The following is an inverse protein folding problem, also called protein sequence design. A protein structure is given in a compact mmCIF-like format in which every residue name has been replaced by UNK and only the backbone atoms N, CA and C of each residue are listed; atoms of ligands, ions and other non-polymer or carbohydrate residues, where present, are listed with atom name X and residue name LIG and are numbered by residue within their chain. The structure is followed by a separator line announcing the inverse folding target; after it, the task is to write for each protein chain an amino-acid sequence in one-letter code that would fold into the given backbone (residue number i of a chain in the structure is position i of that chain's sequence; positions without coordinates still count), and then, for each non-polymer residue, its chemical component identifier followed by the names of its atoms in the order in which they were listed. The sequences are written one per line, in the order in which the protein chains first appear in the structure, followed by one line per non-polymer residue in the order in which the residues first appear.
data_IF_992374018776
#
_entry.id   IF_992374018776
#
_cell.length_a   1.000
_cell.length_b   1.000
_cell.length_c   1.000
_cell.angle_alpha   90.00
_cell.angle_beta   90.00
_cell.angle_gamma   90.00
#
_symmetry.space_group_name_H-M   'P 1'
#
loop_
_entity.id
_entity.type
_entity.pdbx_description
1 polymer ?
#
# COMPACT_ATOMS: atom_id res chain seq x y z
N UNK A 1 -19.56 -3.49 16.60
CA UNK A 1 -18.62 -3.80 15.33
C UNK A 1 -16.53 -3.10 15.98
N UNK A 2 -16.66 -2.54 16.84
CA UNK A 2 -15.61 -2.39 17.27
C UNK A 2 -15.00 -3.98 18.34
N UNK A 3 -15.75 -4.49 18.80
CA UNK A 3 -15.67 -5.71 19.58
C UNK A 3 -15.05 -7.04 18.93
N UNK A 4 -15.94 -7.10 17.67
CA UNK A 4 -15.82 -7.87 16.38
C UNK A 4 -14.15 -7.71 15.62
N UNK A 5 -13.60 -6.39 15.19
CA UNK A 5 -12.65 -5.99 15.22
C UNK A 5 -11.62 -6.20 15.72
N UNK A 6 -11.66 -6.40 17.07
CA UNK A 6 -10.68 -6.41 18.31
C UNK A 6 -10.83 -7.68 18.28
N UNK A 7 -11.64 -8.80 17.94
CA UNK A 7 -11.26 -10.48 17.91
C UNK A 7 -9.71 -10.07 16.82
N UNK A 8 -9.83 -9.90 15.52
CA UNK A 8 -8.40 -9.60 14.52
C UNK A 8 -7.24 -9.88 15.65
N UNK A 9 -7.52 -8.82 16.97
CA UNK A 9 -5.99 -8.94 17.91
C UNK A 9 -5.83 -9.80 18.88
N UNK A 10 -6.90 -10.56 18.73
CA UNK A 10 -6.61 -11.34 20.24
C UNK A 10 -6.35 -13.25 19.65
N UNK A 11 -6.16 -13.47 18.79
CA UNK A 11 -5.55 -15.12 18.19
C UNK A 11 -4.66 -15.30 18.28
N UNK A 12 -4.09 -15.15 19.53
CA UNK A 12 -2.82 -15.90 20.11
C UNK A 12 -3.27 -17.33 20.48
N UNK A 13 -3.62 -17.92 20.02
CA UNK A 13 -3.92 -19.39 20.58
C UNK A 13 -4.59 -20.67 19.25
N UNK A 14 -3.58 -21.60 19.32
CA UNK A 14 -3.49 -22.80 19.31
C UNK A 14 -3.77 -23.50 17.33
N UNK A 15 -2.98 -24.01 16.80
CA UNK A 15 -3.68 -24.56 15.60
C UNK A 15 -4.40 -25.83 15.85
N UNK A 16 -5.28 -25.51 14.87
CA UNK A 16 -6.92 -26.60 14.98
C UNK A 16 -7.86 -26.57 16.07
N UNK A 17 -8.28 -25.21 15.74
CA UNK A 17 -9.89 -25.33 16.02
C UNK A 17 -10.53 -24.43 15.39
N UNK A 18 -11.74 -24.97 14.29
CA UNK A 18 -12.48 -24.53 13.46
C UNK A 18 -12.56 -23.51 13.81
N UNK A 19 -12.20 -22.18 13.24
CA UNK A 19 -12.72 -21.00 12.75
C UNK A 19 -14.33 -21.38 12.55
N UNK A 20 -14.94 -20.42 14.10
CA UNK A 20 -16.62 -21.09 13.58
C UNK A 20 -17.06 -20.54 12.11
N UNK A 21 -17.69 -20.96 11.18
CA UNK A 21 -18.19 -20.26 10.01
C UNK A 21 -18.88 -19.27 10.74
N UNK A 22 -19.66 -19.27 11.60
CA UNK A 22 -20.66 -17.82 11.98
C UNK A 22 -19.82 -16.53 11.93
N UNK A 23 -18.29 -17.07 12.76
CA UNK A 23 -17.43 -15.47 13.00
C UNK A 23 -16.97 -15.11 11.59
N UNK A 24 -16.55 -16.60 10.90
CA UNK A 24 -16.22 -15.68 9.30
C UNK A 24 -17.31 -15.30 8.57
N UNK A 25 -18.55 -15.52 8.43
CA UNK A 25 -19.95 -15.04 8.49
C UNK A 25 -20.15 -13.45 8.65
N UNK A 26 -20.04 -13.28 10.03
CA UNK A 26 -20.50 -12.25 10.34
C UNK A 26 -19.06 -11.28 9.90
N UNK A 27 -17.78 -11.42 9.58
CA UNK A 27 -17.14 -10.20 9.23
C UNK A 27 -16.86 -10.07 7.68
N UNK A 28 -17.38 -11.16 7.10
CA UNK A 28 -17.22 -11.44 5.15
C UNK A 28 -18.74 -10.29 4.96
N UNK A 29 -19.73 -10.31 5.84
CA UNK A 29 -20.73 -9.92 5.80
C UNK A 29 -20.59 -8.41 6.25
N UNK A 30 -20.32 -7.87 7.35
CA UNK A 30 -19.51 -6.71 7.64
C UNK A 30 -18.90 -5.99 6.69
N UNK A 31 -17.88 -6.49 5.58
CA UNK A 31 -17.04 -5.91 4.62
C UNK A 31 -17.99 -5.81 3.37
N UNK A 32 -18.80 -6.88 3.43
CA UNK A 32 -20.08 -6.32 2.28
C UNK A 32 -20.48 -5.24 2.59
N UNK A 33 -21.19 -4.88 3.54
CA UNK A 33 -22.20 -3.60 3.77
C UNK A 33 -20.87 -2.50 3.95
N UNK A 34 -19.37 -2.36 4.07
CA UNK A 34 -18.99 -1.71 4.57
C UNK A 34 -18.81 -0.63 2.80
N UNK A 35 -18.54 -1.97 1.75
CA UNK A 35 -18.65 -2.03 0.68
C UNK A 35 -19.63 -0.99 0.19
N UNK A 36 -21.02 -1.92 0.40
CA UNK A 36 -22.19 -1.42 -0.20
C UNK A 36 -22.29 0.12 0.38
N UNK A 37 -22.31 0.31 1.57
CA UNK A 37 -21.95 1.96 2.29
C UNK A 37 -21.19 2.82 0.99
N UNK A 38 -20.12 2.18 0.62
CA UNK A 38 -18.99 2.92 -0.56
C UNK A 38 -19.98 3.35 -1.17
N UNK A 39 -20.64 2.25 -2.29
CA UNK A 39 -21.70 2.36 -3.69
C UNK A 39 -22.56 3.12 -3.14
N UNK A 40 -22.87 3.17 -2.02
CA UNK A 40 -24.43 4.31 -1.97
C UNK A 40 -24.30 5.93 -1.22
N UNK A 41 -22.74 5.95 -0.87
CA UNK A 41 -22.27 7.29 -0.26
C UNK A 41 -22.13 7.56 -2.04
N UNK A 42 -21.47 7.09 -3.07
CA UNK A 42 -21.26 7.62 -4.32
C UNK A 42 -22.24 7.83 -5.21
N UNK A 43 -23.15 6.59 -5.26
CA UNK A 43 -24.32 6.72 -5.71
C UNK A 43 -25.55 8.06 -5.33
N UNK A 44 -25.31 8.35 -3.98
CA UNK A 44 -25.41 9.63 -3.73
C UNK A 44 -25.36 11.66 -4.29
N UNK A 45 -23.86 10.94 -4.06
CA UNK A 45 -23.22 12.04 -5.12
C UNK A 45 -23.46 12.22 -6.57
N UNK A 46 -23.96 10.82 -6.90
CA UNK A 46 -24.02 10.93 -9.06
C UNK A 46 -25.74 11.87 -8.67
N UNK A 47 -26.47 11.28 -7.82
CA UNK A 47 -27.92 11.75 -7.68
C UNK A 47 -27.90 13.61 -7.65
N UNK A 48 -27.31 13.74 -6.36
CA UNK A 48 -26.64 15.38 -6.04
C UNK A 48 -26.79 16.04 -7.26
N UNK A 49 -25.23 15.71 -7.96
CA UNK A 49 -24.69 16.55 -9.14
C UNK A 49 -25.66 16.51 -10.57
N UNK A 50 -26.35 14.82 -10.55
CA UNK A 50 -27.28 15.29 -11.55
C UNK A 50 -28.40 15.99 -11.34
N UNK A 51 -29.11 16.08 -9.96
CA UNK A 51 -30.06 17.14 -9.74
C UNK A 51 -29.15 18.72 -9.64
N UNK A 52 -28.27 18.74 -9.36
CA UNK A 52 -27.70 20.08 -9.39
C UNK A 52 -27.62 20.68 -11.11
N UNK A 53 -26.61 19.83 -11.79
CA UNK A 53 -26.87 20.23 -13.24
C UNK A 53 -27.78 20.31 -14.08
N UNK A 54 -29.07 19.47 -14.12
CA UNK A 54 -30.02 19.19 -14.66
C UNK A 54 -30.85 20.94 -14.38
N UNK A 55 -30.84 20.88 -13.03
CA UNK A 55 -31.55 22.04 -12.92
C UNK A 55 -31.00 23.45 -13.29
N UNK A 56 -29.46 23.33 -13.41
CA UNK A 56 -29.01 24.78 -13.56
C UNK A 56 -28.95 24.65 -15.13
N UNK A 57 -28.96 23.34 -15.86
CA UNK A 57 -29.54 23.41 -17.25
C UNK A 57 -30.29 23.96 -18.10
N UNK A 58 -31.78 23.68 -17.02
CA UNK A 58 -33.24 24.09 -17.76
C UNK A 58 -33.26 25.50 -17.43
N UNK A 59 -32.11 26.10 -16.51
CA UNK A 59 -32.66 27.37 -16.10
C UNK A 59 -31.47 28.13 -17.64
N UNK A 60 -30.54 27.44 -17.76
CA UNK A 60 -30.30 28.09 -19.07
C UNK A 60 -30.33 28.27 -20.15
N UNK A 61 -31.68 27.11 -20.54
CA UNK A 61 -31.98 27.13 -21.63
C UNK A 61 -33.28 27.53 -21.51
N UNK A 62 -33.77 28.47 -20.80
CA UNK A 62 -35.12 29.02 -20.25
C UNK A 62 -35.26 30.37 -21.18
N UNK A 63 -36.21 30.66 -22.01
CA UNK A 63 -36.21 31.79 -22.94
C UNK A 63 -36.96 33.03 -21.92
N UNK A 64 -37.71 33.00 -21.19
CA UNK A 64 -38.79 33.50 -20.44
C UNK A 64 -38.05 33.61 -18.75
N UNK A 65 -37.83 34.87 -17.78
CA UNK A 65 -36.94 34.46 -16.50
C UNK A 65 -38.05 34.20 -15.76
N UNK A 66 -39.35 33.57 -16.33
CA UNK A 66 -40.64 33.52 -14.82
C UNK A 66 -40.82 31.80 -14.61
N UNK A 67 -40.14 31.28 -14.52
CA UNK A 67 -39.96 29.83 -14.06
C UNK A 67 -38.86 29.81 -12.94
N UNK A 68 -39.44 30.22 -12.20
CA UNK A 68 -38.20 30.40 -10.59
C UNK A 68 -38.03 28.38 -10.92
N UNK A 69 -36.53 28.65 -11.00
CA UNK A 69 -36.08 27.59 -10.08
C UNK A 69 -36.80 26.87 -9.12
N UNK A 70 -37.58 25.32 -9.51
CA UNK A 70 -37.82 24.38 -8.34
C UNK A 70 -37.06 24.49 -6.69
N UNK A 71 -36.46 25.53 -6.52
CA UNK A 71 -35.38 25.65 -4.95
C UNK A 71 -36.50 26.94 -4.06
N UNK A 72 -36.99 25.68 -3.33
CA UNK A 72 -37.04 26.68 -1.93
C UNK A 72 -37.43 25.01 -1.09
N UNK A 73 -38.36 24.12 -1.35
CA UNK A 73 -39.22 22.89 -0.47
C UNK A 73 -38.30 22.17 -0.89
N UNK A 74 -37.12 22.11 -1.23
CA UNK A 74 -36.20 20.77 -1.67
C UNK A 74 -34.26 21.28 -1.24
N UNK A 75 -34.28 22.46 -0.80
CA UNK A 75 -32.82 22.80 -0.65
C UNK A 75 -32.57 22.07 0.76
N UNK A 76 -32.79 21.71 1.66
CA UNK A 76 -32.56 20.82 2.85
C UNK A 76 -32.96 19.32 2.44
N UNK A 77 -33.29 19.04 1.62
CA UNK A 77 -33.03 17.09 1.23
C UNK A 77 -32.37 17.28 0.41
N UNK A 78 -31.41 18.29 0.03
CA UNK A 78 -30.06 18.31 -1.03
C UNK A 78 -28.95 18.12 0.01
N UNK A 79 -29.28 19.36 0.48
CA UNK A 79 -28.49 19.18 1.94
C UNK A 79 -28.20 17.83 2.82
N UNK A 80 -29.30 17.51 2.98
CA UNK A 80 -29.55 16.29 3.86
C UNK A 80 -28.95 14.95 2.78
N UNK A 81 -29.06 14.99 1.73
CA UNK A 81 -28.57 13.72 0.67
C UNK A 81 -26.93 13.79 0.96
N UNK A 82 -26.34 15.05 0.72
CA UNK A 82 -24.84 15.27 0.70
C UNK A 82 -24.25 15.05 2.00
N UNK A 83 -24.72 15.20 3.21
CA UNK A 83 -24.51 15.60 4.30
C UNK A 83 -24.21 13.86 4.88
N UNK A 84 -25.35 13.10 4.00
CA UNK A 84 -25.54 11.64 4.35
C UNK A 84 -24.52 11.12 3.35
N UNK A 85 -24.12 11.23 2.20
CA UNK A 85 -23.36 11.11 1.60
C UNK A 85 -21.45 11.04 2.07
N UNK A 86 -21.55 12.33 2.75
CA UNK A 86 -20.49 12.84 3.38
C UNK A 86 -19.95 12.20 4.33
N UNK A 87 -20.55 11.47 5.53
CA UNK A 87 -20.73 10.75 7.38
C UNK A 87 -20.36 9.41 5.96
N UNK A 88 -21.20 8.82 5.25
CA UNK A 88 -20.89 7.18 4.97
C UNK A 88 -19.58 7.33 4.13
N UNK A 89 -19.04 7.69 3.49
CA UNK A 89 -17.69 8.35 2.47
C UNK A 89 -16.48 8.08 3.95
N UNK A 90 -16.91 9.19 4.60
CA UNK A 90 -15.56 8.95 6.21
C UNK A 90 -15.74 7.79 6.81
N UNK A 91 -16.82 7.04 7.06
CA UNK A 91 -16.75 6.09 7.48
C UNK A 91 -15.60 4.59 6.72
N UNK A 92 -15.99 4.96 5.41
CA UNK A 92 -15.63 3.99 4.46
C UNK A 92 -14.19 3.88 4.28
N UNK A 93 -13.60 5.49 4.02
CA UNK A 93 -12.06 5.65 3.83
C UNK A 93 -11.65 5.34 5.05
N UNK A 94 -12.31 5.98 6.15
CA UNK A 94 -11.21 5.46 7.84
C UNK A 94 -11.12 4.06 7.65
N UNK A 95 -12.07 3.17 7.58
CA UNK A 95 -12.24 1.99 7.37
C UNK A 95 -10.81 1.40 6.38
N UNK A 96 -10.96 1.37 5.04
CA UNK A 96 -10.00 1.67 4.05
C UNK A 96 -8.99 2.15 4.97
N UNK A 97 -8.50 2.87 5.36
CA UNK A 97 -7.49 3.77 5.96
C UNK A 97 -6.67 2.29 7.16
N UNK A 98 -7.69 1.75 8.26
CA UNK A 98 -7.38 1.12 9.09
C UNK A 98 -7.02 0.00 8.20
N UNK A 99 -7.52 -0.89 7.40
CA UNK A 99 -7.13 -2.16 6.29
C UNK A 99 -5.65 -2.01 5.63
N UNK A 100 -5.71 -0.23 5.36
CA UNK A 100 -4.15 0.30 4.89
C UNK A 100 -3.06 0.11 5.82
N UNK A 101 -3.42 0.08 7.01
CA UNK A 101 -2.23 -0.14 8.17
C UNK A 101 -1.84 -1.21 8.64
N UNK A 102 -2.72 -2.86 8.20
CA UNK A 102 -2.79 -3.82 8.57
C UNK A 102 -2.75 -4.93 7.70
N UNK A 103 -1.39 -4.96 7.72
CA UNK A 103 -0.59 -5.84 5.66
C UNK A 103 0.35 -5.94 6.79
N UNK A 104 1.29 -7.18 6.11
CA UNK A 104 2.63 -7.53 6.56
C UNK A 104 3.29 -7.22 5.43
N UNK A 105 4.88 -6.71 5.47
CA UNK A 105 5.15 -6.62 4.27
C UNK A 105 6.49 -7.25 4.80
N UNK A 106 7.22 -8.19 3.53
CA UNK A 106 8.55 -8.54 3.96
C UNK A 106 9.74 -8.10 2.92
N UNK A 107 11.19 -7.82 3.15
CA UNK A 107 11.90 -7.54 2.73
C UNK A 107 12.80 -8.78 2.37
N UNK A 108 12.82 -9.15 1.50
CA UNK A 108 13.38 -10.67 1.22
C UNK A 108 14.67 -10.15 0.82
N UNK A 109 16.04 -10.43 1.12
CA UNK A 109 16.96 -9.97 0.81
C UNK A 109 18.03 -11.03 0.14
N UNK A 110 18.27 -10.86 -1.26
CA UNK A 110 19.42 -12.29 -1.82
C UNK A 110 20.52 -11.96 -2.02
N UNK A 111 21.26 -10.90 -1.18
CA UNK A 111 22.56 -10.69 -1.14
C UNK A 111 23.42 -11.69 0.06
N UNK A 112 24.38 -12.40 -0.41
CA UNK A 112 24.77 -13.51 0.54
C UNK A 112 26.13 -12.71 1.35
N UNK A 113 26.23 -13.40 2.69
CA UNK A 113 27.36 -13.11 3.09
C UNK A 113 28.86 -13.46 2.39
N UNK A 114 29.81 -12.57 1.69
CA UNK A 114 30.85 -13.01 1.37
C UNK A 114 31.98 -13.44 2.04
N UNK A 115 32.94 -14.10 1.83
CA UNK A 115 33.95 -14.32 2.56
C UNK A 115 35.13 -13.37 2.29
N UNK A 116 35.54 -12.57 3.01
CA UNK A 116 36.42 -11.99 3.04
C UNK A 116 37.71 -13.23 2.56
N UNK A 117 38.25 -13.66 1.18
CA UNK A 117 39.03 -13.65 1.23
C UNK A 117 40.49 -13.01 1.07
N UNK A 118 40.88 -12.91 2.85
CA UNK A 118 41.70 -12.20 3.04
C UNK A 118 43.17 -12.72 1.76
N UNK A 119 43.65 -14.05 1.67
CA UNK A 119 44.84 -14.67 1.72
C UNK A 119 44.12 -15.54 0.05
N UNK A 120 44.04 -15.05 -0.85
CA UNK A 120 44.92 -15.38 -2.24
C UNK A 120 44.69 -14.39 -3.26
N UNK A 121 45.91 -13.65 -3.81
CA UNK A 121 45.90 -13.09 -5.25
C UNK A 121 46.33 -14.72 -6.00
N UNK A 122 45.15 -15.28 -6.36
CA UNK A 122 45.41 -15.77 -7.58
C UNK A 122 44.36 -16.21 -7.96
N UNK A 123 43.38 -15.74 -9.19
CA UNK A 123 43.08 -16.71 -10.69
C UNK A 123 41.88 -17.67 -10.73
N UNK A 124 40.42 -17.52 -10.46
CA UNK A 124 39.62 -18.71 -11.64
C UNK A 124 38.72 -18.20 -11.04
N UNK A 125 37.77 -17.70 -12.16
CA UNK A 125 36.13 -18.22 -12.87
C UNK A 125 35.84 -19.51 -12.17
N UNK A 126 34.96 -19.69 -11.59
CA UNK A 126 34.27 -21.13 -11.31
C UNK A 126 32.73 -20.40 -11.38
N UNK A 127 31.84 -20.22 -12.76
CA UNK A 127 31.08 -19.93 -12.52
C UNK A 127 30.43 -21.47 -12.44
N UNK A 128 29.78 -21.99 -11.32
CA UNK A 128 29.56 -23.26 -10.87
C UNK A 128 27.79 -22.57 -10.36
N UNK A 129 27.06 -23.27 -11.21
CA UNK A 129 25.54 -23.43 -10.81
C UNK A 129 25.74 -24.66 -9.69
N UNK A 130 25.66 -24.17 -8.52
CA UNK A 130 25.67 -25.22 -7.32
C UNK A 130 24.01 -25.22 -6.66
N UNK A 131 23.33 -26.03 -6.51
CA UNK A 131 21.85 -26.12 -6.01
C UNK A 131 21.96 -25.71 -4.81
N UNK A 132 21.14 -24.47 -4.75
CA UNK A 132 21.03 -23.33 -3.80
C UNK A 132 20.37 -23.99 -2.42
N UNK A 133 20.70 -24.59 -1.38
CA UNK A 133 20.16 -24.96 -0.31
C UNK A 133 20.73 -25.88 0.92
N UNK A 134 22.23 -26.75 0.77
CA UNK A 134 22.29 -27.54 1.49
C UNK A 134 23.90 -27.64 1.88
N UNK A 135 24.09 -26.58 2.32
CA UNK A 135 25.86 -26.48 3.05
C UNK A 135 25.48 -25.80 4.86
N UNK A 136 25.31 -26.90 5.22
CA UNK A 136 25.26 -26.85 6.74
C UNK A 136 26.90 -27.19 7.44
N UNK A 137 27.42 -26.11 7.39
CA UNK A 137 29.25 -26.00 8.19
C UNK A 137 29.05 -24.63 9.05
N UNK A 138 29.91 -24.80 9.83
CA UNK A 138 29.74 -23.71 11.10
C UNK A 138 31.08 -22.65 10.45
N UNK A 139 30.66 -21.37 10.54
CA UNK A 139 31.32 -20.67 10.00
C UNK A 139 32.26 -19.48 11.14
N UNK A 140 33.36 -19.75 10.96
CA UNK A 140 34.85 -18.87 11.59
C UNK A 140 34.26 -17.79 10.27
N UNK A 141 33.99 -16.30 11.09
CA UNK A 141 34.03 -15.43 10.42
C UNK A 141 33.36 -15.04 8.76
N UNK A 142 31.88 -15.33 8.84
CA UNK A 142 31.13 -14.69 7.96
C UNK A 142 31.10 -13.33 8.13
N UNK A 143 31.32 -12.03 7.20
CA UNK A 143 31.09 -10.93 6.92
C UNK A 143 29.55 -10.90 7.24
N UNK A 144 28.84 -9.90 7.76
CA UNK A 144 27.91 -10.00 7.71
C UNK A 144 27.08 -9.05 6.57
N UNK A 145 25.70 -9.12 6.04
CA UNK A 145 25.29 -8.18 4.86
C UNK A 145 24.89 -6.73 5.39
N UNK A 146 25.14 -6.24 4.50
CA UNK A 146 24.84 -4.84 5.16
C UNK A 146 23.22 -4.57 4.96
N UNK A 147 22.70 -4.02 5.76
CA UNK A 147 21.34 -3.84 6.52
C UNK A 147 20.90 -2.66 5.38
N UNK A 148 21.88 -1.53 4.65
CA UNK A 148 21.52 -0.33 4.21
C UNK A 148 20.68 -0.41 3.12
N UNK A 149 21.04 -1.38 1.93
CA UNK A 149 19.88 -1.56 0.79
C UNK A 149 18.22 -1.80 1.30
N UNK A 150 18.30 -2.34 2.25
CA UNK A 150 16.91 -2.83 2.81
C UNK A 150 16.61 -1.35 3.66
N UNK A 151 17.18 -0.50 4.54
CA UNK A 151 16.43 0.60 4.94
C UNK A 151 16.57 2.05 3.86
N UNK A 152 17.03 1.69 2.65
CA UNK A 152 16.68 2.54 1.93
C UNK A 152 15.35 2.33 1.03
N UNK A 153 15.05 1.17 0.80
CA UNK A 153 14.10 0.39 0.32
C UNK A 153 12.81 0.53 1.41
N UNK A 154 13.14 0.54 2.26
CA UNK A 154 11.85 0.78 3.59
C UNK A 154 11.68 2.32 3.41
N UNK A 155 12.44 3.04 3.30
CA UNK A 155 12.43 4.69 3.24
C UNK A 155 11.71 5.01 2.06
N UNK A 156 11.77 4.36 1.27
CA UNK A 156 11.24 4.71 -0.12
C UNK A 156 9.64 4.22 -0.12
N UNK A 157 9.39 2.82 0.36
CA UNK A 157 7.94 2.51 0.74
C UNK A 157 7.10 3.45 1.40
N UNK A 158 8.10 3.78 2.61
CA UNK A 158 6.97 4.80 3.11
C UNK A 158 6.86 6.21 2.80
N UNK A 159 7.74 6.82 2.25
CA UNK A 159 7.63 7.95 0.92
C UNK A 159 6.62 7.95 0.38
N UNK A 160 6.55 6.19 -0.46
CA UNK A 160 5.69 6.28 -1.86
C UNK A 160 4.05 6.51 -1.12
N UNK A 161 4.07 5.67 -0.16
CA UNK A 161 2.86 5.36 0.75
C UNK A 161 2.11 6.01 1.38
N UNK A 162 3.04 7.43 1.16
CA UNK A 162 2.41 8.73 1.62
C UNK A 162 2.27 9.76 0.63
N UNK A 163 2.45 9.18 -0.61
CA UNK A 163 2.47 9.54 -1.71
C UNK A 163 1.44 10.05 -2.35
N UNK A 164 0.66 11.15 -3.29
CA UNK A 164 -0.71 11.44 -3.70
C UNK A 164 -0.22 11.43 -5.47
N UNK A 165 -1.29 11.19 -6.17
CA UNK A 165 -0.95 11.59 -7.17
C UNK A 165 -1.82 13.26 -7.43
N UNK A 166 -2.54 13.58 -7.07
CA UNK A 166 -3.27 14.99 -7.27
C UNK A 166 -2.73 15.38 -5.91
N UNK A 167 -2.71 16.68 -5.77
CA UNK A 167 -2.48 17.90 -4.33
C UNK A 167 -3.72 18.24 -4.08
N UNK A 168 -4.50 18.11 -3.22
CA UNK A 168 -5.42 18.42 -2.37
C UNK A 168 -5.32 19.79 -1.83
N UNK A 169 -4.14 20.40 -1.67
CA UNK A 169 -4.03 21.65 -1.11
C UNK A 169 -4.39 22.72 -2.62
N UNK A 170 -3.44 21.92 -3.06
CA UNK A 170 -3.41 22.90 -4.24
C UNK A 170 -4.15 22.67 -5.22
N UNK A 171 -5.37 21.91 -5.48
CA UNK A 171 -6.81 22.03 -5.81
C UNK A 171 -7.85 22.99 -4.97
N UNK A 172 -8.02 22.71 -3.98
CA UNK A 172 -8.96 23.56 -2.78
C UNK A 172 -8.83 25.31 -2.57
N UNK A 173 -7.79 25.31 -2.91
CA UNK A 173 -6.83 26.38 -3.28
C UNK A 173 -7.53 27.27 -4.34
N UNK A 174 -6.89 26.69 -5.77
CA UNK A 174 -7.54 26.94 -7.48
C UNK A 174 -8.97 27.21 -7.32
N UNK A 175 -9.55 25.49 -6.81
CA UNK A 175 -11.06 25.82 -6.58
C UNK A 175 -11.43 27.23 -5.87
N UNK A 176 -11.17 27.37 -5.02
CA UNK A 176 -11.61 29.27 -4.23
C UNK A 176 -10.99 30.05 -5.15
N UNK A 177 -10.13 30.28 -5.76
CA UNK A 177 -9.81 31.42 -7.40
C UNK A 177 -10.95 31.11 -8.21
N UNK A 178 -10.94 29.99 -8.93
CA UNK A 178 -11.83 29.93 -9.96
C UNK A 178 -13.47 30.44 -9.65
N UNK A 179 -14.00 29.75 -8.65
CA UNK A 179 -15.13 29.93 -7.97
C UNK A 179 -15.35 31.82 -7.80
N UNK A 180 -14.51 32.19 -7.42
CA UNK A 180 -14.54 33.95 -7.35
C UNK A 180 -14.40 34.91 -8.85
N UNK A 181 -13.84 34.20 -10.08
CA UNK A 181 -13.80 34.47 -10.83
C UNK A 181 -14.98 34.26 -12.10
N UNK A 182 -15.69 32.84 -11.47
CA UNK A 182 -16.77 32.52 -12.31
C UNK A 182 -17.76 32.97 -11.63
N UNK A 183 -18.16 32.55 -10.42
CA UNK A 183 -19.66 33.09 -9.84
C UNK A 183 -19.80 34.29 -9.65
N UNK A 184 -19.15 34.97 -10.68
CA UNK A 184 -20.01 36.62 -10.84
C UNK A 184 -21.95 36.51 -10.74
N UNK A 185 -22.01 37.75 -10.32
CA UNK A 185 -23.36 38.42 -10.28
C UNK A 185 -24.24 38.06 -11.61
N UNK A 186 -23.39 38.49 -12.54
CA UNK A 186 -24.22 38.09 -13.70
C UNK A 186 -23.89 36.64 -14.65
N UNK A 187 -23.30 35.96 -13.71
CA UNK A 187 -23.17 34.55 -14.26
C UNK A 187 -24.77 33.68 -13.38
N UNK A 188 -24.74 34.11 -12.16
CA UNK A 188 -24.96 33.21 -11.11
C UNK A 188 -26.79 34.18 -10.96
N UNK A 189 -27.21 35.26 -10.88
CA UNK A 189 -27.79 36.00 -10.39
C UNK A 189 -28.56 36.19 -9.36
N UNK A 190 -27.19 35.75 -8.35
CA UNK A 190 -27.34 35.63 -7.19
C UNK A 190 -27.74 34.77 -6.34
N UNK A 191 -28.33 34.06 -7.17
CA UNK A 191 -28.98 32.32 -6.96
C UNK A 191 -27.96 31.40 -6.01
N UNK A 192 -28.16 30.50 -5.09
CA UNK A 192 -27.83 29.71 -4.68
C UNK A 192 -27.40 28.53 -5.39
N UNK A 193 -28.34 28.09 -5.93
CA UNK A 193 -27.77 26.91 -6.84
C UNK A 193 -27.22 26.85 -7.82
N UNK A 194 -27.27 28.13 -8.75
CA UNK A 194 -26.07 28.95 -9.84
C UNK A 194 -24.77 28.32 -9.25
N UNK A 195 -24.59 29.28 -7.67
CA UNK A 195 -23.10 29.32 -7.45
C UNK A 195 -22.85 27.79 -7.03
N UNK A 196 -23.70 27.15 -6.26
CA UNK A 196 -23.30 25.48 -6.35
C UNK A 196 -22.53 24.99 -7.69
N UNK A 197 -23.69 24.84 -8.84
CA UNK A 197 -23.37 24.37 -9.77
C UNK A 197 -22.15 25.07 -10.43
N UNK A 198 -21.94 26.44 -10.15
CA UNK A 198 -20.36 26.92 -10.38
C UNK A 198 -19.11 26.25 -10.02
N UNK A 199 -19.47 26.53 -8.41
CA UNK A 199 -18.52 25.48 -7.29
C UNK A 199 -18.35 24.21 -7.53
N UNK A 200 -19.43 23.25 -8.27
CA UNK A 200 -19.07 21.73 -8.27
C UNK A 200 -18.07 21.91 -9.45
N UNK A 201 -18.62 22.69 -10.71
CA UNK A 201 -17.91 22.51 -11.77
C UNK A 201 -16.70 22.71 -11.82
N UNK A 202 -16.20 23.92 -11.34
CA UNK A 202 -14.99 24.72 -10.87
C UNK A 202 -13.92 23.58 -10.16
N UNK A 203 -14.72 22.88 -8.91
CA UNK A 203 -13.61 21.57 -8.18
C UNK A 203 -13.59 20.49 -9.45
N UNK A 204 -14.41 19.78 -10.05
CA UNK A 204 -14.33 18.47 -10.70
C UNK A 204 -13.59 18.92 -11.92
N UNK A 205 -13.70 19.90 -12.64
CA UNK A 205 -12.87 20.54 -13.57
C UNK A 205 -11.20 20.93 -13.20
N UNK A 206 -11.09 21.34 -12.02
CA UNK A 206 -9.46 21.44 -11.96
C UNK A 206 -9.15 19.79 -11.04
N UNK A 207 -9.66 19.19 -10.69
CA UNK A 207 -9.25 18.14 -10.45
C UNK A 207 -9.11 16.91 -11.36
N UNK A 208 -9.66 17.33 -12.96
CA UNK A 208 -9.60 16.58 -13.91
C UNK A 208 -8.08 16.76 -14.52
N UNK A 209 -7.95 18.13 -14.68
CA UNK A 209 -7.12 19.08 -15.57
C UNK A 209 -6.11 18.54 -14.82
N UNK A 210 -5.52 18.25 -13.10
CA UNK A 210 -4.47 17.84 -12.29
C UNK A 210 -4.65 16.56 -12.53
N UNK A 211 -5.48 15.51 -12.75
CA UNK A 211 -5.34 14.52 -13.24
C UNK A 211 -4.88 14.17 -14.12
N UNK A 212 -5.20 14.52 -15.38
CA UNK A 212 -4.62 14.29 -16.75
C UNK A 212 -3.41 14.91 -17.00
N UNK A 213 -3.27 16.09 -16.40
CA UNK A 213 -1.61 16.74 -16.27
C UNK A 213 -0.47 15.85 -15.65
N UNK A 214 -0.98 14.80 -14.74
CA UNK A 214 -0.45 13.99 -13.72
C UNK A 214 0.08 13.00 -14.53
N UNK A 215 -1.12 12.25 -15.23
CA UNK A 215 -1.03 11.11 -15.89
C UNK A 215 -0.42 11.13 -17.44
N UNK A 216 -0.31 12.47 -17.81
CA UNK A 216 0.12 12.51 -19.40
C UNK A 216 1.68 13.59 -19.31
N UNK A 217 1.84 14.02 -18.47
CA UNK A 217 2.99 15.13 -18.42
C UNK A 217 3.90 14.80 -17.43
N UNK A 218 3.64 14.53 -15.53
CA UNK A 218 4.39 14.26 -14.72
C UNK A 218 4.88 12.90 -15.12
N UNK A 219 4.06 12.12 -15.36
CA UNK A 219 4.54 10.67 -15.53
C UNK A 219 5.45 10.34 -16.89
N UNK A 220 5.16 11.22 -17.55
CA UNK A 220 6.02 11.13 -18.96
C UNK A 220 7.79 11.68 -18.65
N UNK A 221 7.78 12.65 -18.09
CA UNK A 221 8.74 13.54 -17.55
C UNK A 221 9.81 13.11 -16.47
N UNK A 222 9.15 12.35 -15.20
CA UNK A 222 10.04 11.86 -14.72
C UNK A 222 9.45 10.46 -14.24
N UNK A 223 8.82 9.95 -15.04
CA UNK A 223 8.40 8.29 -14.80
C UNK A 223 7.16 8.13 -14.13
N UNK A 224 7.17 6.96 -14.15
CA UNK A 224 6.12 6.42 -12.91
C UNK A 224 7.06 5.68 -11.65
N UNK A 225 6.35 6.32 -10.62
CA UNK A 225 6.52 5.90 -9.65
C UNK A 225 6.89 4.47 -9.00
N UNK A 226 5.75 4.12 -9.28
CA UNK A 226 6.10 2.59 -9.02
C UNK A 226 6.85 1.50 -10.01
N UNK A 227 7.11 1.87 -11.41
CA UNK A 227 8.16 1.39 -11.83
C UNK A 227 9.59 1.80 -11.06
N UNK A 228 9.78 3.01 -10.64
CA UNK A 228 10.68 3.12 -10.14
C UNK A 228 11.25 2.47 -8.97
N UNK A 229 10.07 2.52 -8.38
CA UNK A 229 10.24 1.57 -6.98
C UNK A 229 11.06 0.09 -7.58
N UNK A 230 9.96 -0.30 -8.50
CA UNK A 230 10.63 -1.87 -8.79
C UNK A 230 12.06 -1.90 -9.56
N UNK A 231 12.13 -0.65 -10.00
CA UNK A 231 13.71 -1.06 -10.46
C UNK A 231 14.46 -0.81 -9.41
N UNK A 232 14.46 -0.38 -8.29
CA UNK A 232 15.05 0.02 -6.78
C UNK A 232 15.10 -0.94 -6.07
N UNK A 233 13.84 -1.58 -6.32
CA UNK A 233 14.10 -3.13 -5.40
C UNK A 233 15.29 -4.23 -6.55
N UNK A 234 14.95 -4.25 -7.72
CA UNK A 234 16.58 -5.05 -8.06
C UNK A 234 17.79 -4.58 -8.19
N UNK A 235 17.65 -3.15 -8.44
CA UNK A 235 19.02 -2.74 -8.18
C UNK A 235 19.86 -3.00 -6.49
N UNK A 236 18.50 -2.76 -5.17
CA UNK A 236 19.07 -3.27 -4.21
C UNK A 236 19.13 -4.79 -4.10
N UNK A 237 18.58 -5.56 -4.96
CA UNK A 237 18.67 -6.88 -4.73
C UNK A 237 17.78 -7.68 -3.50
N UNK A 238 16.99 -7.18 -3.84
CA UNK A 238 15.63 -6.95 -2.65
C UNK A 238 14.41 -7.24 -3.02
N UNK A 239 13.67 -8.80 -3.11
CA UNK A 239 12.22 -8.80 -3.14
C UNK A 239 11.38 -8.56 -1.96
N UNK A 240 9.83 -7.58 -2.46
CA UNK A 240 8.68 -7.45 -1.53
C UNK A 240 8.06 -8.81 -1.89
N UNK A 241 7.77 -8.82 -0.88
CA UNK A 241 6.03 -9.98 -0.71
C UNK A 241 5.75 -9.32 0.39
N UNK A 242 4.20 -9.24 0.08
CA UNK A 242 2.96 -8.79 0.70
C UNK A 242 2.13 -9.33 0.82
N UNK A 243 1.29 -9.56 2.47
CA UNK A 243 0.40 -10.27 2.38
C UNK A 243 -0.96 -9.41 2.84
N UNK A 244 -1.51 -9.19 2.01
CA UNK A 244 -3.02 -8.25 2.85
C UNK A 244 -3.81 -9.64 3.66
N UNK A 245 -4.04 -10.61 3.10
CA UNK A 245 -5.10 -11.45 3.82
C UNK A 245 -4.17 -12.98 3.52
N UNK A 246 -4.07 -13.77 4.00
CA UNK A 246 -3.45 -15.35 4.29
C UNK A 246 -3.60 -15.77 2.67
N UNK A 247 -4.21 -15.54 1.94
CA UNK A 247 -4.45 -16.35 0.65
C UNK A 247 -4.58 -15.04 -0.17
N UNK A 248 -3.90 -13.64 -0.17
CA UNK A 248 -4.04 -13.28 -0.90
C UNK A 248 -3.45 -11.98 -0.75
N UNK A 249 -2.39 -11.25 -1.76
CA UNK A 249 -1.20 -10.12 -1.73
C UNK A 249 -0.34 -9.95 -2.89
N UNK A 250 0.88 -9.21 -2.72
CA UNK A 250 1.38 -8.74 -4.12
C UNK A 250 2.92 -9.60 -3.92
N UNK A 251 3.97 -10.12 -5.29
CA UNK A 251 4.91 -10.19 -4.83
C UNK A 251 5.53 -9.09 -6.02
N UNK A 252 6.84 -8.31 -5.66
CA UNK A 252 7.81 -7.61 -6.41
C UNK A 252 9.03 -8.86 -6.49
N UNK A 253 9.33 -8.77 -7.34
CA UNK A 253 10.83 -9.53 -7.51
C UNK A 253 11.87 -8.31 -8.06
N UNK A 254 12.51 -8.71 -7.06
CA UNK A 254 13.73 -7.37 -7.30
C UNK A 254 14.86 -8.32 -6.82
N UNK A 255 15.49 -9.52 -7.60
CA UNK A 255 16.38 -10.30 -7.48
C UNK A 255 17.19 -9.87 -8.79
N UNK A 256 18.48 -9.35 -8.19
CA UNK A 256 19.51 -8.70 -9.53
C UNK A 256 19.88 -9.88 -10.28
N UNK A 257 19.88 -9.84 -11.44
CA UNK A 257 20.06 -10.30 -12.42
C UNK A 257 21.72 -10.66 -12.43
N UNK A 258 22.62 -10.46 -11.72
CA UNK A 258 24.08 -9.93 -11.61
C UNK A 258 23.92 -11.11 -10.34
N UNK A 259 23.35 -10.93 -9.11
CA UNK A 259 23.18 -11.78 -7.53
C UNK A 259 23.82 -11.33 -6.50
N UNK A 260 24.28 -10.19 -6.94
CA UNK A 260 24.86 -9.14 -5.98
C UNK A 260 25.11 -7.51 -6.35
N UNK A 261 25.00 -6.88 -5.16
CA UNK A 261 24.99 -5.61 -5.57
C UNK A 261 25.49 -4.27 -4.43
N UNK A 262 26.21 -4.97 -3.13
CA UNK A 262 27.43 -4.37 -2.32
C UNK A 262 28.49 -4.37 -3.10
N UNK A 263 28.61 -3.27 -4.06
CA UNK A 263 30.12 -3.32 -4.70
C UNK A 263 30.48 -2.09 -5.31
N UNK A 264 31.98 -2.03 -5.29
CA UNK A 264 31.93 -1.00 -6.10
C UNK A 264 31.71 -0.01 -7.34
N UNK A 265 31.60 1.17 -7.14
CA UNK A 265 31.06 1.68 -8.30
C UNK A 265 30.73 1.51 -10.21
N UNK A 266 32.67 0.59 -10.27
CA UNK A 266 33.01 0.67 -11.49
C UNK A 266 32.03 -0.79 -12.09
N UNK A 267 31.89 -1.38 -10.91
CA UNK A 267 31.63 -2.72 -10.81
C UNK A 267 30.12 -2.89 -11.65
N UNK A 268 28.80 -1.95 -10.30
CA UNK A 268 27.66 -1.49 -10.87
C UNK A 268 28.03 -0.77 -12.40
N UNK A 269 28.58 -0.13 -12.74
CA UNK A 269 28.84 0.53 -14.42
C UNK A 269 29.02 -0.79 -14.87
N UNK A 270 29.99 -1.94 -14.95
CA UNK A 270 29.83 -2.78 -15.92
C UNK A 270 28.47 -4.08 -15.67
N UNK A 271 28.42 -3.90 -14.84
CA UNK A 271 26.54 -4.51 -14.57
C UNK A 271 25.51 -4.33 -15.50
N UNK A 272 25.64 -2.63 -15.64
CA UNK A 272 24.60 -1.77 -16.46
C UNK A 272 24.73 -1.86 -17.54
N UNK A 273 26.28 -2.05 -18.24
CA UNK A 273 26.53 -2.52 -19.67
C UNK A 273 26.30 -3.66 -20.32
N UNK A 274 26.18 -4.94 -19.20
CA UNK A 274 25.84 -5.92 -19.28
C UNK A 274 24.40 -6.22 -19.61
N UNK A 275 23.62 -5.47 -18.78
CA UNK A 275 22.21 -5.54 -18.73
C UNK A 275 21.72 -4.63 -20.08
N UNK A 276 22.33 -3.73 -20.36
CA UNK A 276 22.16 -2.93 -22.00
C UNK A 276 22.46 -4.00 -22.88
N UNK A 277 23.24 -4.58 -23.02
CA UNK A 277 24.05 -5.68 -23.89
C UNK A 277 23.28 -6.77 -23.76
N UNK A 278 21.91 -7.01 -23.14
CA UNK A 278 21.53 -8.39 -22.88
C UNK A 278 22.20 -9.26 -22.65
N UNK A 279 23.39 -9.02 -21.86
CA UNK A 279 24.31 -10.55 -21.68
C UNK A 279 24.06 -11.03 -20.49
N UNK A 280 22.78 -10.17 -19.61
CA UNK A 280 22.60 -10.70 -18.58
C UNK A 280 21.08 -11.38 -18.46
N UNK A 281 20.83 -12.29 -17.65
CA UNK A 281 19.00 -13.31 -17.25
C UNK A 281 18.13 -11.50 -16.82
N UNK A 282 17.26 -11.84 -18.22
CA UNK A 282 16.62 -10.87 -18.17
C UNK A 282 15.44 -10.56 -16.55
N UNK A 283 15.30 -9.46 -16.08
CA UNK A 283 14.35 -9.16 -14.64
C UNK A 283 13.02 -9.78 -14.82
N UNK A 284 12.69 -10.59 -13.63
CA UNK A 284 11.29 -11.43 -13.78
C UNK A 284 11.78 -12.72 -13.17
N UNK A 285 10.35 -13.30 -12.45
CA UNK A 285 10.32 -14.82 -12.60
C UNK A 285 11.22 -15.67 -13.69
N UNK A 286 10.18 -15.15 -14.49
CA UNK A 286 10.07 -15.72 -16.26
C UNK A 286 11.21 -15.15 -17.39
N UNK A 287 12.18 -14.67 -16.65
CA UNK A 287 13.01 -13.84 -18.20
C UNK A 287 11.74 -13.20 -18.80
N UNK A 288 10.62 -13.01 -18.38
CA UNK A 288 10.22 -12.02 -19.24
C UNK A 288 9.86 -10.56 -18.92
N UNK A 289 10.89 -9.73 -18.14
CA UNK A 289 11.22 -8.48 -17.75
C UNK A 289 9.26 -7.67 -16.87
N UNK A 290 8.82 -8.74 -16.76
CA UNK A 290 7.87 -8.56 -15.59
C UNK A 290 8.17 -9.06 -14.36
N UNK A 291 8.26 -8.11 -13.09
CA UNK A 291 9.03 -7.86 -11.83
C UNK A 291 7.69 -8.26 -11.02
N UNK A 292 6.42 -7.72 -11.17
CA UNK A 292 5.33 -7.72 -10.34
C UNK A 292 4.00 -8.68 -10.59
N UNK A 293 3.84 -9.40 -9.55
CA UNK A 293 3.24 -10.42 -9.53
C UNK A 293 1.81 -10.46 -8.34
N UNK A 294 0.60 -10.19 -9.05
CA UNK A 294 -0.54 -10.74 -7.68
C UNK A 294 -0.76 -12.47 -7.62
N UNK A 295 -0.26 -12.33 -6.20
CA UNK A 295 0.05 -13.86 -5.49
C UNK A 295 -1.61 -14.01 -5.15
N UNK A 296 -1.49 -15.42 -4.90
CA UNK A 296 -2.55 -16.14 -4.67
C UNK A 296 -1.59 -17.43 -3.77
N UNK A 297 -1.16 -17.27 -2.41
CA UNK A 297 -0.10 -18.19 -1.94
C UNK A 297 -0.91 -19.76 -1.44
N UNK A 298 -0.28 -20.52 -1.05
CA UNK A 298 -0.63 -21.86 -0.75
C UNK A 298 -0.95 -21.78 0.67
N UNK A 299 -1.94 -22.53 0.74
CA UNK A 299 -2.54 -22.28 2.32
C UNK A 299 -1.53 -22.63 3.68
N UNK A 300 -0.18 -23.55 2.75
CA UNK A 300 0.06 -23.91 4.29
C UNK A 300 1.25 -22.89 4.41
N UNK A 301 1.26 -22.15 3.50
CA UNK A 301 2.79 -20.98 3.70
C UNK A 301 2.46 -20.07 4.76
N UNK A 302 0.94 -19.57 5.04
CA UNK A 302 0.96 -18.66 6.35
C UNK A 302 0.88 -19.05 7.37
N UNK A 303 0.57 -20.39 7.37
CA UNK A 303 0.92 -21.67 8.60
C UNK A 303 2.01 -21.69 9.27
N UNK A 304 3.28 -22.22 8.12
CA UNK A 304 4.13 -22.10 8.58
C UNK A 304 5.06 -20.87 8.56
N UNK A 305 4.81 -19.97 8.19
CA UNK A 305 4.83 -18.30 8.56
C UNK A 305 4.62 -18.10 9.53
N UNK A 306 3.37 -18.28 10.05
CA UNK A 306 2.73 -17.43 11.32
C UNK A 306 3.80 -18.64 12.78
N UNK A 307 3.95 -19.64 12.34
CA UNK A 307 5.05 -20.81 13.65
C UNK A 307 6.26 -19.89 13.43
N UNK A 308 6.71 -19.23 12.52
CA UNK A 308 8.08 -18.41 12.48
C UNK A 308 8.04 -17.42 13.19
N UNK A 309 6.74 -16.67 12.85
CA UNK A 309 6.78 -14.98 13.38
C UNK A 309 6.38 -15.11 14.99
N UNK A 310 5.85 -16.48 15.52
CA UNK A 310 5.60 -17.14 17.03
C UNK A 310 6.78 -17.16 17.57
N UNK A 311 7.82 -17.61 16.93
CA UNK A 311 9.25 -18.19 17.12
C UNK A 311 10.16 -16.32 17.42
N UNK A 312 9.65 -15.48 16.80
CA UNK A 312 10.43 -14.13 16.35
C UNK A 312 9.65 -13.86 17.58
N UNK A 313 8.72 -13.43 18.02
CA UNK A 313 7.90 -12.77 18.44
C UNK A 313 8.04 -12.89 20.37
N UNK A 314 8.26 -14.70 20.67
CA UNK A 314 8.63 -15.12 21.91
C UNK A 314 10.09 -14.63 22.21
N UNK A 315 11.43 -14.34 21.33
CA UNK A 315 12.38 -14.13 21.26
C UNK A 315 12.13 -12.41 21.84
N UNK A 316 11.81 -11.71 21.26
CA UNK A 316 11.48 -10.37 21.57
C UNK A 316 10.84 -10.08 23.07
N UNK A 317 9.66 -11.42 23.51
CA UNK A 317 8.68 -10.96 24.52
C UNK A 317 9.79 -11.58 25.49
N UNK A 318 10.68 -12.54 25.43
CA UNK A 318 11.68 -13.11 26.11
C UNK A 318 12.48 -12.13 26.84
N UNK A 319 12.99 -11.55 26.08
CA UNK A 319 14.02 -10.08 26.05
C UNK A 319 13.41 -8.69 26.72
N UNK A 320 11.94 -8.59 26.49
CA UNK A 320 11.24 -7.22 27.49
C UNK A 320 10.72 -7.89 28.60
N UNK A 321 10.43 -9.19 29.04
CA UNK A 321 9.98 -9.46 30.44
C UNK A 321 11.16 -9.22 31.69
N UNK A 322 12.67 -9.50 31.06
CA UNK A 322 13.93 -9.54 31.86
C UNK A 322 13.88 -8.62 32.50
N UNK A 323 13.40 -7.10 31.42
CA UNK A 323 14.03 -5.77 32.14
C UNK A 323 13.06 -5.06 32.95
N UNK A 324 11.83 -5.86 33.54
CA UNK A 324 10.78 -5.66 34.47
C UNK A 324 11.26 -6.10 35.50
N UNK A 325 12.09 -6.88 35.99
CA UNK A 325 11.91 -7.38 37.18
C UNK A 325 13.41 -7.19 38.08
N UNK A 326 14.07 -6.16 37.83
CA UNK A 326 15.68 -5.98 38.44
C UNK A 326 15.26 -4.64 38.85
N UNK A 327 14.94 -4.33 40.36
CA UNK A 327 15.00 -3.23 41.32
C UNK A 327 15.86 -3.64 42.19
N UNK A 328 17.20 -3.97 41.80
CA UNK A 328 18.31 -5.02 42.93
C UNK A 328 19.62 -4.32 42.45
N UNK A 329 20.50 -3.24 42.81
CA UNK A 329 21.77 -3.16 43.29
C UNK A 329 22.48 -3.16 41.95
N UNK A 330 23.25 -1.32 41.94
CA UNK A 330 23.76 -0.85 40.92
C UNK A 330 25.13 -0.90 41.24
N UNK A 331 26.44 -1.78 40.50
CA UNK A 331 27.81 -1.29 40.13
C UNK A 331 28.45 -2.19 38.97
N UNK A 332 27.87 -3.21 39.12
CA UNK A 332 28.26 -4.26 38.15
C UNK A 332 27.38 -4.51 36.84
N UNK A 333 26.60 -3.47 36.45
CA UNK A 333 25.16 -3.68 35.51
C UNK A 333 25.42 -3.07 33.86
N UNK A 334 26.29 -2.67 33.99
CA UNK A 334 27.11 -1.57 32.15
C UNK A 334 27.15 -2.84 31.34
N UNK A 335 28.01 -3.47 32.14
CA UNK A 335 28.77 -4.95 30.67
C UNK A 335 27.65 -6.21 30.64
N UNK A 336 26.66 -6.04 31.60
CA UNK A 336 25.97 -7.57 32.11
C UNK A 336 24.84 -7.29 30.99
N UNK A 337 24.44 -6.04 30.90
CA UNK A 337 23.04 -5.25 30.39
C UNK A 337 23.48 -5.18 28.92
N UNK A 338 25.02 -4.76 28.42
CA UNK A 338 25.40 -4.72 27.31
C UNK A 338 24.96 -6.18 26.37
N UNK A 339 25.91 -7.28 27.49
CA UNK A 339 26.00 -8.52 26.72
C UNK A 339 24.55 -9.17 26.37
N UNK A 340 23.45 -8.93 27.35
CA UNK A 340 22.21 -9.35 27.29
C UNK A 340 21.35 -8.85 25.96
N UNK A 341 21.78 -7.33 26.04
CA UNK A 341 21.11 -6.71 25.28
C UNK A 341 21.39 -6.98 23.63
N UNK A 342 22.76 -7.79 23.56
CA UNK A 342 23.73 -8.28 22.46
C UNK A 342 23.13 -9.46 22.17
N UNK A 343 22.84 -10.21 23.15
CA UNK A 343 22.25 -11.58 23.03
C UNK A 343 20.75 -11.83 22.74
N UNK A 344 20.25 -10.92 23.04
CA UNK A 344 18.48 -10.95 22.20
C UNK A 344 18.61 -10.20 21.12
N UNK A 345 19.20 -9.40 20.56
CA UNK A 345 19.70 -8.70 19.06
C UNK A 345 20.26 -9.44 18.21
N UNK A 346 20.95 -10.92 18.75
CA UNK A 346 21.26 -11.93 18.41
C UNK A 346 20.14 -13.00 17.81
N UNK A 347 19.64 -13.21 19.20
CA UNK A 347 18.13 -14.52 18.73
C UNK A 347 17.21 -13.68 17.72
N UNK A 348 17.04 -12.18 18.00
CA UNK A 348 16.06 -11.27 17.17
C UNK A 348 16.88 -11.64 15.31
N UNK A 349 17.74 -11.42 15.26
CA UNK A 349 18.65 -11.41 13.94
C UNK A 349 18.88 -13.15 13.34
N UNK A 350 18.22 -13.90 14.16
CA UNK A 350 18.54 -15.50 14.11
C UNK A 350 17.40 -15.79 13.48
N UNK A 351 16.11 -14.86 13.72
CA UNK A 351 14.63 -15.29 13.90
C UNK A 351 14.64 -14.32 12.42
N UNK A 352 14.57 -13.53 12.01
CA UNK A 352 14.58 -12.71 10.68
C UNK A 352 15.37 -13.46 9.55
N UNK A 353 16.86 -13.71 10.11
CA UNK A 353 17.26 -14.65 8.87
C UNK A 353 16.94 -15.81 8.51
N UNK A 354 16.17 -16.49 9.63
CA UNK A 354 14.93 -17.96 9.22
C UNK A 354 14.15 -17.24 8.09
N UNK A 355 13.67 -16.49 8.54
CA UNK A 355 12.00 -15.72 8.07
C UNK A 355 12.70 -15.57 6.42
N UNK A 356 13.91 -14.76 5.99
CA UNK A 356 14.66 -14.59 5.28
C UNK A 356 14.70 -15.61 4.00
N UNK A 357 15.77 -17.08 4.84
CA UNK A 357 15.68 -18.22 4.14
C UNK A 357 14.51 -19.13 3.61
N UNK A 358 13.36 -18.89 4.90
CA UNK A 358 12.10 -19.27 3.83
C UNK A 358 11.46 -18.82 2.99
N UNK A 359 11.17 -17.60 2.73
CA UNK A 359 10.93 -17.01 1.61
C UNK A 359 12.09 -16.95 -0.06
N UNK A 360 13.19 -17.25 0.43
CA UNK A 360 13.95 -17.26 -0.32
C UNK A 360 13.85 -18.99 -1.10
N UNK A 361 13.56 -19.47 -0.60
CA UNK A 361 13.70 -21.16 -0.45
C UNK A 361 12.01 -21.22 -1.02
N UNK A 362 11.41 -20.61 -0.64
CA UNK A 362 9.29 -20.74 -1.22
C UNK A 362 10.10 -20.33 -3.13
N UNK A 363 10.91 -19.14 -3.01
CA UNK A 363 10.53 -18.65 -4.44
C UNK A 363 11.62 -18.88 -5.56
N UNK A 364 12.40 -19.78 -4.64
CA UNK A 364 13.18 -20.73 -5.52
C UNK A 364 13.01 -22.17 -5.50
N UNK A 365 11.47 -22.15 -5.22
CA UNK A 365 11.16 -23.43 -5.55
C UNK A 365 11.42 -24.73 -5.10
N UNK A 366 12.35 -24.37 -3.83
CA UNK A 366 13.01 -25.57 -2.78
C UNK A 366 12.27 -26.31 -1.53
N UNK A 367 10.96 -25.76 -1.47
CA UNK A 367 10.04 -26.70 -0.46
C UNK A 367 9.45 -27.29 -1.69
N UNK A 368 9.06 -28.78 -1.03
CA UNK A 368 8.59 -29.51 -2.28
C UNK A 368 6.93 -29.62 -1.80
N UNK A 369 6.89 -29.41 -0.14
CA UNK A 369 5.26 -29.49 -0.28
C UNK A 369 4.49 -28.03 -0.41
N UNK A 370 5.55 -26.91 -0.77
CA UNK A 370 4.92 -25.42 -1.08
C UNK A 370 5.42 -24.61 -2.65
N UNK A 371 4.26 -25.18 -3.58
CA UNK A 371 4.86 -24.46 -4.84
C UNK A 371 3.93 -23.68 -4.91
N UNK A 372 4.41 -22.94 -6.51
CA UNK A 372 3.64 -21.73 -7.16
C UNK A 372 3.49 -21.82 -8.48
N UNK A 373 2.76 -21.47 -9.35
CA UNK A 373 2.53 -21.73 -10.81
C UNK A 373 2.14 -20.27 -11.19
N UNK A 374 3.31 -19.93 -12.34
CA UNK A 374 3.17 -18.46 -12.57
C UNK A 374 2.02 -18.63 -14.15
N UNK A 375 1.15 -17.46 -14.18
CA UNK A 375 0.16 -17.31 -15.11
C UNK A 375 -0.05 -15.84 -15.70
N UNK A 376 -0.85 -15.93 -16.58
CA UNK A 376 -1.49 -14.25 -16.92
C UNK A 376 -2.94 -14.35 -16.98
N UNK A 377 -3.18 -13.24 -16.55
CA UNK A 377 -5.08 -13.37 -16.19
C UNK A 377 -5.41 -13.25 -17.44
N UNK A 378 -6.52 -14.22 -17.86
CA UNK A 378 -7.28 -14.16 -18.92
C UNK A 378 -7.95 -12.59 -19.49
N UNK A 379 -8.83 -12.63 -20.14
CA UNK A 379 -8.98 -11.41 -20.80
C UNK A 379 -10.50 -10.90 -19.44
N UNK A 380 -11.39 -11.81 -19.06
CA UNK A 380 -12.52 -12.02 -18.46
C UNK A 380 -12.29 -11.97 -16.90
N UNK A 381 -11.23 -13.07 -16.19
CA UNK A 381 -10.13 -12.02 -15.06
C UNK A 381 -9.92 -10.68 -14.90
N UNK A 382 -9.42 -10.09 -16.29
CA UNK A 382 -9.07 -8.90 -16.00
C UNK A 382 -9.94 -7.89 -16.39
N UNK A 383 -11.37 -8.35 -16.60
CA UNK A 383 -12.03 -7.23 -17.28
C UNK A 383 -12.52 -7.22 -15.66
N UNK A 384 -13.46 -8.59 -14.89
CA UNK A 384 -13.91 -7.92 -13.83
C UNK A 384 -12.80 -8.10 -12.79
N UNK A 385 -11.85 -8.00 -12.96
CA UNK A 385 -11.04 -8.00 -12.06
C UNK A 385 -10.96 -9.18 -10.88
N UNK A 386 -10.85 -10.04 -11.04
CA UNK A 386 -11.72 -11.52 -10.13
C UNK A 386 -10.97 -12.61 -10.82
N UNK A 387 -9.84 -13.26 -9.90
CA UNK A 387 -9.01 -14.66 -10.49
C UNK A 387 -10.05 -15.31 -10.58
N UNK A 388 -10.31 -16.03 -11.57
CA UNK A 388 -11.69 -17.28 -11.78
C UNK A 388 -11.02 -18.49 -11.55
N UNK A 389 -9.72 -18.69 -12.71
CA UNK A 389 -9.08 -19.93 -13.06
C UNK A 389 -7.85 -20.54 -11.52
N UNK A 390 -8.45 -20.57 -10.46
CA UNK A 390 -8.14 -20.70 -9.25
C UNK A 390 -7.34 -21.97 -9.00
N UNK A 391 -6.27 -22.48 -8.99
CA UNK A 391 -5.68 -23.58 -8.89
C UNK A 391 -5.21 -24.00 -7.27
N UNK A 392 -6.09 -23.54 -6.29
CA UNK A 392 -5.69 -23.54 -5.22
C UNK A 392 -6.28 -24.71 -4.70
N UNK A 393 -4.88 -25.63 -4.64
CA UNK A 393 -4.76 -27.29 -3.95
C UNK A 393 -3.86 -26.61 -2.60
N UNK A 394 -4.13 -27.15 -1.54
CA UNK A 394 -2.90 -26.74 -0.16
C UNK A 394 -1.67 -26.86 -0.29
N UNK A 395 -1.14 -27.26 -1.30
CA UNK A 395 0.56 -27.29 -1.11
C UNK A 395 0.60 -26.23 -2.46
N UNK A 396 -0.08 -25.92 -3.55
CA UNK A 396 0.25 -24.88 -4.91
C UNK A 396 -0.56 -23.39 -4.65
N UNK A 397 0.24 -22.42 -4.50
CA UNK A 397 -0.13 -20.95 -5.24
C UNK A 397 -0.30 -20.64 -6.34
N UNK A 398 -0.83 -19.43 -7.23
CA UNK A 398 -0.74 -19.01 -8.29
C UNK A 398 -0.30 -17.69 -8.51
N UNK A 399 0.58 -17.43 -9.26
CA UNK A 399 1.31 -15.75 -9.48
C UNK A 399 0.89 -15.36 -10.43
N UNK A 400 -0.32 -14.30 -10.44
CA UNK A 400 -0.32 -13.72 -11.84
C UNK A 400 0.64 -12.65 -12.20
N UNK A 401 1.00 -12.46 -13.34
CA UNK A 401 1.63 -11.37 -13.49
C UNK A 401 1.22 -10.07 -13.85
N UNK A 402 1.38 -8.96 -13.28
CA UNK A 402 0.87 -7.38 -12.85
C UNK A 402 2.01 -7.08 -13.96
N UNK A 403 1.02 -6.49 -15.15
CA UNK A 403 1.91 -5.21 -16.01
C UNK A 403 0.83 -3.69 -15.77
N UNK A 404 0.01 -3.92 -14.65
CA UNK A 404 -0.98 -2.66 -14.19
C UNK A 404 -0.04 -1.45 -12.94
N UNK A 405 1.01 -2.58 -12.41
CA UNK A 405 1.41 -2.21 -10.68
C UNK A 405 0.01 -1.86 -9.80
N UNK A 406 -0.53 -3.03 -9.78
CA UNK A 406 -1.72 -2.93 -9.06
C UNK A 406 -1.69 -3.25 -7.74
N UNK A 407 -0.29 -3.49 -6.88
CA UNK A 407 0.02 -3.68 -6.29
C UNK A 407 0.37 -1.70 -5.25
N UNK A 408 -0.70 -0.67 -6.22
CA UNK A 408 -0.26 0.55 -5.86
C UNK A 408 -2.12 0.33 -5.18
N UNK A 409 -2.35 -0.03 -4.66
CA UNK A 409 -3.62 -0.52 -4.43
C UNK A 409 -3.07 -0.31 -2.43
N UNK A 410 -2.09 -0.32 -2.47
CA UNK A 410 -1.28 -0.64 -0.77
C UNK A 410 -1.50 0.90 -0.67
N UNK A 411 -1.07 1.60 -1.32
CA UNK A 411 -0.57 3.05 -0.59
C UNK A 411 -1.81 4.33 -1.51
N UNK A 412 -1.43 5.27 -0.83
CA UNK A 412 -2.34 6.81 -1.09
C UNK A 412 -2.28 7.06 -2.79
N UNK A 413 -1.25 6.57 -2.78
CA UNK A 413 -1.07 7.08 -4.71
C UNK A 413 -2.38 5.69 -5.81
N UNK A 414 -2.85 4.63 -5.22
CA UNK A 414 -3.83 4.00 -5.56
C UNK A 414 -5.05 4.33 -4.96
N UNK A 415 -5.44 5.01 -4.02
CA UNK A 415 -6.88 5.77 -3.50
C UNK A 415 -6.84 7.02 -4.06
N UNK A 416 -6.08 7.54 -4.68
CA UNK A 416 -6.03 9.41 -4.91
C UNK A 416 -7.95 9.61 -5.44
N UNK A 417 -8.48 8.90 -6.28
CA UNK A 417 -9.84 9.26 -6.60
C UNK A 417 -10.76 9.18 -5.78
N UNK A 418 -10.45 8.10 -4.66
CA UNK A 418 -11.47 7.43 -3.15
C UNK A 418 -11.37 8.85 -2.39
N UNK A 419 -10.18 9.03 -2.40
CA UNK A 419 -9.41 10.65 -1.75
C UNK A 419 -10.37 12.12 -2.02
N UNK A 420 -10.31 12.28 -3.09
CA UNK A 420 -10.97 13.24 -3.97
C UNK A 420 -12.63 12.90 -3.63
N UNK A 421 -13.27 12.07 -3.91
CA UNK A 421 -14.61 12.00 -3.98
C UNK A 421 -14.65 12.42 -2.38
N UNK A 422 -13.68 11.86 -0.85
CA UNK A 422 -14.01 12.07 0.38
C UNK A 422 -14.29 13.80 0.19
N UNK A 423 -12.86 14.01 -0.27
CA UNK A 423 -12.68 15.81 0.17
C UNK A 423 -13.86 16.21 -0.62
N UNK A 424 -14.37 16.33 -2.09
CA UNK A 424 -15.14 16.99 -2.56
C UNK A 424 -17.12 16.54 -2.10
N UNK A 425 -16.93 15.56 -1.54
CA UNK A 425 -17.99 15.69 -0.47
C UNK A 425 -18.42 16.46 0.75
N UNK A 426 -17.18 16.59 1.09
CA UNK A 426 -17.28 17.33 2.25
C UNK A 426 -17.16 18.91 2.12
N UNK A 427 -16.39 19.05 1.12
CA UNK A 427 -16.29 20.56 0.18
C UNK A 427 -17.24 21.15 -0.09
N UNK A 428 -18.41 19.81 -0.82
CA UNK A 428 -19.60 20.60 -1.04
C UNK A 428 -20.95 20.41 0.17
N UNK A 429 -20.50 19.39 0.98
CA UNK A 429 -21.77 19.66 2.11
C UNK A 429 -21.42 21.17 2.87
N UNK A 430 -20.36 21.49 3.37
CA UNK A 430 -19.59 22.42 3.98
C UNK A 430 -20.44 23.97 3.33
N UNK A 431 -20.31 24.14 1.62
CA UNK A 431 -20.70 25.18 1.24
C UNK A 431 -21.89 24.65 1.02
N UNK A 432 -22.90 24.07 1.30
CA UNK A 432 -24.74 23.87 1.22
C UNK A 432 -24.77 24.22 2.76
N UNK A 433 -24.13 24.26 3.85
CA UNK A 433 -24.42 24.44 5.19
C UNK A 433 -24.17 25.93 5.16
N UNK A 434 -23.22 26.25 4.96
CA UNK A 434 -22.56 27.94 5.12
C UNK A 434 -23.08 28.45 4.26
N UNK A 435 -22.97 28.45 2.85
CA UNK A 435 -23.26 29.28 1.78
C UNK A 435 -21.88 30.22 1.20
N UNK A 436 -20.82 29.87 2.19
CA UNK A 436 -19.35 30.42 2.15
C UNK A 436 -18.21 29.27 1.55
N UNK A 437 -17.54 29.64 -0.16
CA UNK A 437 -16.41 29.30 -0.41
C UNK A 437 -15.18 29.22 0.39
N UNK A 438 -14.60 30.02 0.98
CA UNK A 438 -13.99 30.03 2.47
C UNK A 438 -13.88 29.04 2.93
N UNK A 439 -15.01 28.79 3.91
CA UNK A 439 -14.83 28.07 5.25
C UNK A 439 -14.90 26.66 4.69
N UNK A 440 -15.65 26.39 3.29
CA UNK A 440 -15.77 25.27 3.03
C UNK A 440 -14.27 24.51 2.47
N UNK A 441 -13.24 25.58 2.04
CA UNK A 441 -11.90 25.43 1.54
C UNK A 441 -11.49 24.77 3.23
N UNK A 442 -11.58 25.91 3.77
CA UNK A 442 -10.54 26.20 5.16
C UNK A 442 -10.76 24.41 6.01
N UNK A 443 -12.02 24.15 5.82
CA UNK A 443 -12.77 22.87 6.96
C UNK A 443 -12.31 21.67 6.27
N UNK A 444 -11.69 21.71 4.66
CA UNK A 444 -11.38 20.87 4.17
C UNK A 444 -9.87 20.53 4.07
N UNK A 445 -9.28 21.96 4.45
CA UNK A 445 -7.79 22.02 4.23
C UNK A 445 -7.11 21.82 5.44
N UNK A 446 -8.37 21.76 6.65
CA UNK A 446 -7.89 21.56 8.40
C UNK A 446 -8.32 20.07 8.41
N UNK A 447 -9.25 19.52 7.46
CA UNK A 447 -9.48 17.57 7.57
C UNK A 447 -8.44 17.23 6.74
N UNK A 448 -8.37 18.02 5.47
CA UNK A 448 -6.65 17.29 5.24
C UNK A 448 -5.70 16.68 5.97
N UNK A 449 -4.87 18.18 6.24
CA UNK A 449 -3.76 17.93 7.39
C UNK A 449 -4.17 16.82 8.35
N UNK A 450 -5.50 17.09 9.19
CA UNK A 450 -6.08 15.84 10.08
C UNK A 450 -5.90 14.25 9.70
N UNK A 451 -6.32 14.35 8.35
CA UNK A 451 -6.43 12.96 8.10
C UNK A 451 -4.63 12.58 7.47
N UNK A 452 -4.03 13.19 7.21
CA UNK A 452 -2.66 12.74 6.84
C UNK A 452 -1.65 12.65 8.19
N UNK A 453 -2.31 12.96 9.52
CA UNK A 453 -1.56 13.05 10.61
C UNK A 453 -2.59 11.45 11.17
N UNK A 454 -3.11 11.43 10.79
CA UNK A 454 -3.57 9.95 11.23
C UNK A 454 -3.53 8.74 10.52
N UNK A 455 -3.48 9.07 9.47
CA UNK A 455 -2.59 7.80 8.34
C UNK A 455 -1.17 7.87 9.09
N UNK A 456 -0.29 9.19 9.28
CA UNK A 456 0.95 8.60 9.83
C UNK A 456 1.30 8.16 10.83
N UNK A 457 0.09 8.03 11.51
CA UNK A 457 0.03 7.33 13.08
C UNK A 457 -0.72 5.85 13.16
N UNK A 458 -1.71 5.66 11.92
CA UNK A 458 -1.57 4.52 11.64
C UNK A 458 -0.29 3.65 10.95
N UNK A 459 0.30 3.90 10.20
CA UNK A 459 1.07 3.61 9.51
C UNK A 459 2.61 3.04 10.31
N UNK A 460 2.77 4.18 11.83
CA UNK A 460 3.55 3.39 13.15
C UNK A 460 3.37 1.99 12.90
N UNK A 461 2.42 1.67 13.07
CA UNK A 461 1.49 0.06 13.41
C UNK A 461 1.88 -0.90 12.21
N UNK A 462 2.46 -0.34 11.29
CA UNK A 462 2.18 -1.15 10.09
C UNK A 462 3.70 -2.42 10.35
N UNK A 463 3.76 -3.72 10.64
CA UNK A 463 4.77 -4.70 10.89
C UNK A 463 5.63 -4.89 9.44
N UNK A 464 6.84 -3.98 9.32
CA UNK A 464 7.45 -4.03 8.52
C UNK A 464 9.23 -5.18 8.70
N UNK A 465 9.36 -6.33 8.25
CA UNK A 465 10.30 -7.16 8.39
C UNK A 465 11.80 -6.45 7.57
N UNK A 466 12.58 -6.55 8.16
CA UNK A 466 13.36 -6.76 9.45
C UNK A 466 13.41 -6.00 10.58
N UNK A 467 12.74 -5.09 10.63
CA UNK A 467 12.97 -3.86 12.01
C UNK A 467 11.65 -3.94 12.31
N UNK A 468 11.45 -4.20 13.52
CA UNK A 468 10.39 -4.84 14.72
C UNK A 468 10.63 -3.90 15.86
#
# INVERSE_FOLDING_TARGET
MWSLLRQRQGTSASPLSSVNNEDFCSITLVEFLLQLADYTSFALLVYFLLYVYLNSLIYYTQNYAELTLPLLKGYNYLQFVICAAAVLKLITTFTKFWHLSRFNVFFIDWERPRYSDTNNINLKSNLEISSACSNAGPPANKSNVSGWRSIFLINEWVRLSSSQKTSTLFQNFATYIAFNIFATDAVTHNDSTLKLFVFTLCSLTIYSLQYVLHNTLITHLLGNPMQTFINHCSLANISIFVLIEPSSGYYIHGRSPNGFTDTDVPTIITQFQSETQSLCERRGLLNNADQCYIIIPPKNLYSYFNKLLLRLQRSIDSASAIRSDNNGIFQTRYHKDLSRAEGSLEKTSIAYSNINRFFCAFVDHGIKDMDYIIKEKTLLERLLNCELNQHINESKGTFYEDKSYSFNHLFLYGHDFHLFTLHFLILTAVYSMFANALVAVVVVCVFHKASRLLLFSFKLNMKIFPFY
#
